data_IF_611415716677
#
_entry.id   IF_611415716677
#
_cell.length_a   1.000
_cell.length_b   1.000
_cell.length_c   1.000
_cell.angle_alpha   90.00
_cell.angle_beta   90.00
_cell.angle_gamma   90.00
#
_symmetry.space_group_name_H-M   'P 1'
#
loop_
_entity.id
_entity.type
_entity.pdbx_description
1 polymer ?
#
# COMPACT_ATOMS: atom_id res chain seq x y z
N UNK A 1 -19.70 18.96 1.38
CA UNK A 1 -19.08 17.60 1.73
C UNK A 1 -19.61 17.71 3.48
N UNK A 2 -20.70 17.18 4.08
CA UNK A 2 -21.42 17.31 5.46
C UNK A 2 -20.54 16.81 6.46
N UNK A 3 -19.94 16.74 7.40
CA UNK A 3 -19.26 15.99 8.31
C UNK A 3 -19.32 14.87 8.55
N UNK A 4 -20.67 14.65 8.92
CA UNK A 4 -21.80 13.12 9.04
C UNK A 4 -21.39 12.27 7.66
N UNK A 5 -21.51 12.82 6.38
CA UNK A 5 -21.05 12.38 5.39
C UNK A 5 -19.36 11.64 5.23
N UNK A 6 -18.25 12.44 5.55
CA UNK A 6 -17.20 12.16 5.57
C UNK A 6 -16.68 11.07 6.86
N UNK A 7 -17.51 10.92 8.08
CA UNK A 7 -17.55 10.12 8.84
C UNK A 7 -18.13 8.96 8.19
N UNK A 8 -18.64 8.82 7.86
CA UNK A 8 -19.35 7.09 7.25
C UNK A 8 -18.72 6.60 6.26
N UNK A 9 -18.13 7.49 5.33
CA UNK A 9 -17.34 7.42 4.01
C UNK A 9 -15.91 6.41 4.63
N UNK A 10 -15.57 7.25 5.79
CA UNK A 10 -14.41 6.50 6.51
C UNK A 10 -14.67 5.27 7.40
N UNK A 11 -15.67 4.98 7.53
CA UNK A 11 -16.29 3.57 7.94
C UNK A 11 -16.51 2.53 7.27
N UNK A 12 -16.95 2.80 6.09
CA UNK A 12 -16.77 2.42 4.81
C UNK A 12 -15.77 1.98 4.45
N UNK A 13 -14.78 2.26 3.91
CA UNK A 13 -13.16 2.20 3.55
C UNK A 13 -12.75 1.29 4.77
N UNK A 14 -12.52 1.58 5.73
CA UNK A 14 -12.30 1.37 7.16
C UNK A 14 -12.89 -0.63 6.96
N UNK A 15 -13.88 -0.81 6.67
CA UNK A 15 -14.59 -2.05 6.58
C UNK A 15 -14.45 -2.49 5.13
N UNK A 16 -13.78 -2.13 4.08
CA UNK A 16 -13.88 -2.56 3.26
C UNK A 16 -12.08 -3.18 3.32
N UNK A 17 -11.57 -2.43 3.90
CA UNK A 17 -9.68 -2.67 3.99
C UNK A 17 -10.12 -3.88 5.06
N UNK A 18 -10.98 -3.82 5.64
CA UNK A 18 -10.89 -5.46 7.00
C UNK A 18 -11.47 -6.35 6.38
N UNK A 19 -12.29 -6.34 5.46
CA UNK A 19 -12.72 -7.07 4.52
C UNK A 19 -11.14 -7.66 3.69
N UNK A 20 -10.54 -7.21 2.95
CA UNK A 20 -10.01 -7.14 2.22
C UNK A 20 -8.55 -7.87 3.04
N UNK A 21 -8.06 -7.29 3.82
CA UNK A 21 -7.27 -7.84 4.62
C UNK A 21 -7.51 -9.36 5.00
N UNK A 22 -8.71 -9.61 5.59
CA UNK A 22 -9.47 -11.09 5.48
C UNK A 22 -9.15 -12.06 4.09
N UNK A 23 -9.41 -11.62 2.93
CA UNK A 23 -9.72 -11.97 1.68
C UNK A 23 -8.01 -12.72 1.06
N UNK A 24 -7.22 -11.16 1.40
CA UNK A 24 -5.59 -12.29 1.38
C UNK A 24 -4.97 -12.37 2.27
N UNK A 25 -5.35 -12.71 3.08
CA UNK A 25 -4.90 -12.89 4.80
C UNK A 25 -3.49 -12.71 4.90
N UNK A 26 -3.98 -11.02 4.89
CA UNK A 26 -2.73 -9.98 4.97
C UNK A 26 -2.02 -10.45 6.52
N UNK A 27 -2.72 -10.87 7.08
CA UNK A 27 -2.10 -11.02 8.99
C UNK A 27 -1.31 -12.22 8.23
N UNK A 28 -1.55 -13.78 7.78
CA UNK A 28 -0.13 -14.55 7.77
C UNK A 28 0.76 -14.03 6.71
N UNK A 29 0.79 -12.86 5.71
CA UNK A 29 1.56 -12.55 5.19
C UNK A 29 2.92 -11.34 5.73
N UNK A 30 1.89 -10.53 6.78
CA UNK A 30 2.83 -9.91 7.56
C UNK A 30 3.78 -10.17 8.38
N UNK A 31 3.17 -11.85 8.97
CA UNK A 31 4.05 -12.48 9.77
C UNK A 31 5.40 -12.87 9.01
N UNK A 32 5.65 -12.92 7.48
CA UNK A 32 7.07 -13.58 6.80
C UNK A 32 7.62 -12.18 6.36
N UNK A 33 7.31 -11.12 6.47
CA UNK A 33 8.29 -10.15 6.26
C UNK A 33 9.61 -9.84 6.95
N UNK A 34 9.88 -10.97 7.70
CA UNK A 34 11.18 -10.38 9.00
C UNK A 34 11.11 -9.31 10.03
N UNK A 35 9.64 -9.19 10.60
CA UNK A 35 9.11 -8.46 11.19
C UNK A 35 9.42 -8.87 12.32
N UNK A 36 10.30 -8.71 13.30
CA UNK A 36 10.79 -9.14 14.43
C UNK A 36 10.75 -8.17 16.12
N UNK A 37 10.54 -7.15 15.64
CA UNK A 37 9.97 -5.93 16.69
C UNK A 37 9.59 -6.58 17.81
N UNK A 38 10.12 -6.61 19.16
CA UNK A 38 9.65 -6.57 20.75
C UNK A 38 8.09 -5.58 20.61
N UNK A 39 7.35 -5.09 20.13
CA UNK A 39 6.76 -4.50 20.27
C UNK A 39 5.08 -4.79 20.53
N UNK A 40 4.15 -4.62 21.36
CA UNK A 40 2.64 -4.98 22.01
C UNK A 40 1.77 -4.56 20.33
N UNK A 41 2.53 -3.84 19.24
CA UNK A 41 1.85 -3.10 17.65
C UNK A 41 1.66 -4.36 17.11
N UNK A 42 0.64 -4.86 16.56
CA UNK A 42 0.62 -5.85 15.23
C UNK A 42 1.03 -4.81 13.95
N UNK A 43 1.94 -5.81 13.05
CA UNK A 43 1.81 -4.78 11.59
C UNK A 43 0.86 -4.82 10.95
N UNK A 44 -0.25 -5.51 11.23
CA UNK A 44 -1.36 -5.58 10.56
C UNK A 44 -2.23 -4.49 10.86
N UNK A 45 -2.21 -4.18 12.24
CA UNK A 45 -2.82 -2.42 12.46
C UNK A 45 -2.39 -1.72 11.82
N UNK A 46 -1.05 -1.28 12.12
CA UNK A 46 -0.20 -0.58 11.35
C UNK A 46 -0.61 -0.11 9.54
N UNK A 47 -0.31 -1.59 9.10
CA UNK A 47 -0.49 -1.84 7.39
C UNK A 47 -2.13 -1.05 7.15
N UNK A 48 -3.01 -1.62 8.25
CA UNK A 48 -4.83 -1.05 7.83
C UNK A 48 -4.97 -0.11 7.87
N UNK A 49 -4.24 0.84 9.03
CA UNK A 49 -4.45 2.28 9.14
C UNK A 49 -3.44 2.86 8.35
N UNK A 50 -2.66 2.65 7.73
CA UNK A 50 -1.86 3.02 6.81
C UNK A 50 -2.82 3.33 5.53
N UNK A 51 -3.07 2.13 4.75
CA UNK A 51 -4.05 1.72 3.76
C UNK A 51 -5.33 2.51 3.75
N UNK A 52 -6.07 2.75 5.04
CA UNK A 52 -6.97 3.63 4.84
C UNK A 52 -6.63 5.04 4.75
N UNK A 53 -5.64 5.56 5.47
CA UNK A 53 -4.83 6.74 5.02
C UNK A 53 -4.62 6.95 3.69
N UNK A 54 -4.02 6.11 3.57
CA UNK A 54 -3.44 6.04 1.30
C UNK A 54 -5.04 6.68 0.19
N UNK A 55 -5.97 5.44 1.01
CA UNK A 55 -7.42 5.39 -0.04
C UNK A 55 -8.20 6.95 0.62
N UNK A 56 -7.66 7.60 1.45
CA UNK A 56 -8.58 8.83 1.67
C UNK A 56 -7.55 9.85 1.30
N UNK A 57 -6.64 9.27 0.57
CA UNK A 57 -5.48 10.51 -0.34
C UNK A 57 -5.28 11.38 0.79
N UNK A 58 -4.64 11.39 2.43
CA UNK A 58 -3.93 11.74 3.22
C UNK A 58 -2.40 11.24 3.39
N UNK A 59 -1.63 12.49 3.63
CA UNK A 59 -0.29 12.38 4.12
C UNK A 59 -0.69 11.73 5.31
N UNK A 60 0.36 11.00 6.22
CA UNK A 60 0.68 10.30 7.43
C UNK A 60 0.91 12.47 8.44
N UNK A 61 0.65 13.46 7.72
CA UNK A 61 0.70 14.21 8.73
C UNK A 61 -1.30 14.60 8.64
N UNK A 62 -1.64 14.31 7.36
CA UNK A 62 -3.36 14.73 7.60
C UNK A 62 -4.24 13.31 7.85
N UNK A 63 -3.72 12.00 8.25
CA UNK A 63 -4.27 11.16 8.64
C UNK A 63 -5.04 11.17 9.94
N UNK A 64 -5.88 10.60 9.74
CA UNK A 64 -6.56 10.18 11.37
C UNK A 64 -5.96 9.92 12.52
N UNK A 65 -6.33 10.66 13.49
CA UNK A 65 -5.60 9.93 14.90
C UNK A 65 -6.32 8.49 15.04
N UNK A 66 -5.19 7.67 15.38
CA UNK A 66 -5.35 6.49 16.72
C UNK A 66 -5.42 6.49 17.63
N UNK A 67 -5.67 6.01 19.09
CA UNK A 67 -4.93 5.90 20.29
C UNK A 67 -4.14 4.87 20.42
N UNK A 68 -3.88 4.12 19.28
CA UNK A 68 -3.74 2.77 19.35
C UNK A 68 -1.72 3.16 18.91
N UNK A 69 -1.29 3.92 18.63
CA UNK A 69 0.01 4.06 17.96
C UNK A 69 0.08 6.50 17.18
N UNK A 70 1.37 6.56 17.30
CA UNK A 70 1.62 7.85 16.47
C UNK A 70 2.08 7.76 14.83
N UNK A 71 1.82 8.76 14.45
CA UNK A 71 2.34 8.24 13.14
C UNK A 71 3.70 8.62 12.87
N UNK A 72 4.62 9.05 14.10
CA UNK A 72 6.25 8.62 14.36
C UNK A 72 6.01 7.41 14.43
N UNK A 73 5.49 6.57 14.80
CA UNK A 73 5.46 4.88 15.04
C UNK A 73 5.03 4.18 13.95
N UNK A 74 4.56 4.61 12.50
CA UNK A 74 4.06 4.44 11.11
C UNK A 74 5.17 4.54 10.71
N UNK A 75 6.37 5.49 10.81
CA UNK A 75 7.20 5.90 9.63
C UNK A 75 8.54 5.07 10.10
N UNK A 76 8.61 4.50 11.51
CA UNK A 76 9.92 3.85 11.47
C UNK A 76 8.96 2.54 11.13
N UNK A 77 8.17 2.30 11.28
CA UNK A 77 7.88 0.52 10.80
C UNK A 77 8.30 1.37 9.00
N UNK A 78 7.44 1.87 8.50
CA UNK A 78 8.02 2.31 7.61
C UNK A 78 9.68 2.13 6.61
N UNK A 79 9.95 2.84 7.34
CA UNK A 79 12.09 2.98 7.29
C UNK A 79 12.48 1.71 8.18
N UNK A 80 11.68 0.44 8.40
CA UNK A 80 12.64 -0.11 9.20
C UNK A 80 13.10 -1.15 7.96
N UNK A 81 14.69 -1.05 7.59
CA UNK A 81 15.39 -1.91 6.61
C UNK A 81 15.38 -3.48 6.94
N UNK A 82 14.57 -3.95 7.97
CA UNK A 82 14.59 -5.30 8.08
C UNK A 82 13.18 -5.79 7.82
N UNK A 83 12.32 -4.97 7.58
CA UNK A 83 10.88 -5.44 6.86
C UNK A 83 10.90 -5.57 5.46
N UNK A 84 10.93 -6.78 5.19
CA UNK A 84 11.21 -7.08 3.81
C UNK A 84 9.85 -6.71 2.93
N UNK A 85 9.83 -5.23 2.53
CA UNK A 85 8.65 -4.85 1.69
C UNK A 85 8.40 -5.74 0.37
N UNK A 86 9.87 -5.67 -0.52
CA UNK A 86 9.04 -6.60 -1.71
C UNK A 86 8.90 -7.90 -1.95
N UNK A 87 8.94 -8.35 -0.67
CA UNK A 87 8.20 -9.94 -0.46
C UNK A 87 6.68 -9.46 0.04
N UNK A 88 6.40 -8.58 0.95
CA UNK A 88 5.29 -7.80 1.02
C UNK A 88 4.20 -8.01 -0.24
N UNK A 89 5.01 -7.16 -1.31
CA UNK A 89 4.38 -6.91 -2.65
C UNK A 89 4.20 -8.13 -3.42
N UNK A 90 5.14 -9.02 -3.46
CA UNK A 90 5.06 -10.02 -4.26
C UNK A 90 3.88 -10.97 -3.48
N UNK A 91 4.10 -11.49 -2.34
CA UNK A 91 3.10 -12.84 -1.75
C UNK A 91 1.70 -11.66 -2.05
N UNK A 92 1.26 -10.18 -1.75
CA UNK A 92 0.50 -9.41 -1.93
C UNK A 92 0.03 -9.65 -3.19
N UNK A 93 0.42 -9.51 -4.50
CA UNK A 93 0.63 -9.85 -5.43
C UNK A 93 -0.24 -11.18 -6.25
N UNK A 94 0.42 -12.02 -5.71
CA UNK A 94 0.21 -13.91 -6.04
C UNK A 94 -1.03 -14.10 -5.12
N UNK A 95 -1.20 -13.59 -4.18
CA UNK A 95 -2.63 -13.60 -2.97
C UNK A 95 -3.90 -13.05 -4.06
N UNK A 96 -3.77 -11.92 -4.79
CA UNK A 96 -4.76 -11.08 -5.32
C UNK A 96 -5.35 -12.16 -6.85
N UNK A 97 -3.79 -12.44 -7.09
CA UNK A 97 -4.29 -12.96 -8.75
C UNK A 97 -4.72 -14.69 -8.13
N UNK A 98 -4.37 -15.09 -7.18
CA UNK A 98 -5.13 -16.67 -6.77
C UNK A 98 -6.85 -16.20 -6.38
N UNK A 99 -6.84 -15.36 -5.90
CA UNK A 99 -8.68 -14.52 -5.22
C UNK A 99 -9.09 -14.58 -7.14
N UNK A 100 -8.49 -13.47 -7.50
CA UNK A 100 -9.26 -13.40 -9.36
C UNK A 100 -9.62 -14.57 -10.12
N UNK A 101 -8.27 -15.50 -10.07
CA UNK A 101 -8.25 -16.98 -10.89
C UNK A 101 -9.36 -17.44 -10.02
N UNK A 102 -9.89 -17.55 -9.25
CA UNK A 102 -11.29 -18.81 -8.24
C UNK A 102 -12.31 -18.14 -9.04
N UNK A 103 -12.48 -16.66 -8.84
CA UNK A 103 -13.47 -15.76 -8.81
C UNK A 103 -13.94 -16.29 -10.16
N UNK A 104 -13.03 -16.54 -11.82
CA UNK A 104 -13.11 -16.50 -12.73
C UNK A 104 -13.53 -18.39 -13.01
N UNK A 105 -12.53 -18.84 -11.92
CA UNK A 105 -12.98 -20.44 -12.47
C UNK A 105 -14.45 -20.72 -11.73
N UNK A 106 -15.20 -19.91 -11.03
CA UNK A 106 -16.65 -19.91 -10.76
C UNK A 106 -17.39 -19.11 -11.73
N UNK A 107 -17.21 -18.36 -12.07
CA UNK A 107 -17.95 -16.95 -13.40
C UNK A 107 -17.03 -17.49 -14.67
N UNK A 108 -17.22 -18.43 -15.64
CA UNK A 108 -16.64 -19.04 -16.88
C UNK A 108 -16.83 -17.49 -17.73
N UNK A 109 -17.69 -16.39 -17.76
CA UNK A 109 -17.82 -15.18 -18.22
C UNK A 109 -16.82 -14.26 -18.58
N UNK A 110 -16.05 -14.51 -17.31
CA UNK A 110 -15.34 -13.29 -16.93
C UNK A 110 -13.85 -13.95 -17.58
N UNK A 111 -13.06 -12.67 -18.43
CA UNK A 111 -11.67 -12.84 -18.67
C UNK A 111 -11.01 -11.96 -17.84
N UNK A 112 -9.90 -12.49 -17.49
CA UNK A 112 -8.71 -11.84 -16.77
C UNK A 112 -7.50 -10.95 -18.40
N UNK A 113 -7.65 -10.08 -17.58
CA UNK A 113 -6.22 -9.40 -18.32
C UNK A 113 -5.50 -8.97 -17.36
N UNK A 114 -3.97 -8.94 -17.79
CA UNK A 114 -2.89 -8.65 -17.16
C UNK A 114 -2.17 -7.34 -18.28
N UNK A 115 -3.23 -5.85 -17.04
CA UNK A 115 -2.51 -4.77 -18.12
C UNK A 115 -0.76 -4.19 -17.29
N UNK A 116 -0.23 -4.21 -18.17
CA UNK A 116 1.22 -3.30 -17.64
C UNK A 116 1.08 -1.93 -18.09
N UNK A 117 1.08 -1.28 -17.56
CA UNK A 117 1.52 0.20 -17.66
C UNK A 117 2.88 0.71 -16.57
N UNK A 118 3.66 2.01 -17.20
CA UNK A 118 4.80 2.50 -16.89
C UNK A 118 4.71 4.02 -16.20
N UNK A 119 4.52 3.77 -15.02
CA UNK A 119 4.19 4.75 -14.18
C UNK A 119 5.54 5.88 -13.94
N UNK A 120 5.83 6.86 -14.05
CA UNK A 120 7.34 7.19 -13.30
C UNK A 120 6.31 8.03 -12.05
N UNK A 121 7.10 7.69 -11.39
CA UNK A 121 7.33 7.93 -9.26
C UNK A 121 8.01 9.29 -9.04
N UNK A 122 7.74 10.73 -9.40
CA UNK A 122 8.66 11.30 -9.10
C UNK A 122 8.62 11.59 -8.05
N UNK A 123 10.64 11.48 -7.53
CA UNK A 123 10.93 12.06 -6.17
C UNK A 123 12.34 12.94 -6.28
N UNK A 124 11.22 14.49 -6.75
CA UNK A 124 12.05 15.58 -6.69
C UNK A 124 13.05 15.83 -5.80
N UNK A 125 12.88 15.45 -4.13
CA UNK A 125 13.26 16.27 -3.05
C UNK A 125 14.28 15.02 -2.24
N UNK A 126 14.23 13.91 -2.96
CA UNK A 126 14.58 12.91 -2.71
C UNK A 126 16.58 13.09 -3.10
N UNK A 127 17.26 12.88 -2.41
CA UNK A 127 18.88 12.97 -2.30
C UNK A 127 19.66 11.47 -2.42
N UNK A 128 19.06 10.65 -1.12
CA UNK A 128 19.45 8.75 -1.13
C UNK A 128 18.48 7.82 -1.00
N UNK A 129 17.95 7.76 -2.01
CA UNK A 129 17.12 6.95 -2.46
C UNK A 129 17.88 5.65 -3.43
N UNK A 130 17.74 4.21 -3.09
CA UNK A 130 18.34 3.51 -4.33
C UNK A 130 18.01 3.83 -5.18
N UNK A 131 18.46 3.48 -6.80
CA UNK A 131 17.52 3.16 -7.84
C UNK A 131 17.53 4.65 -8.40
N UNK A 132 17.64 5.84 -7.67
CA UNK A 132 16.97 7.27 -8.10
C UNK A 132 17.57 7.60 -9.60
N UNK A 133 17.37 7.74 -10.23
CA UNK A 133 17.69 8.37 -12.05
C UNK A 133 16.48 9.50 -12.33
N UNK A 134 17.54 10.26 -13.07
CA UNK A 134 17.09 11.13 -14.33
C UNK A 134 16.30 10.63 -15.39
N UNK A 135 15.08 10.46 -15.31
CA UNK A 135 14.22 10.04 -15.97
C UNK A 135 13.50 11.08 -17.04
N UNK A 136 12.73 11.12 -17.99
CA UNK A 136 12.19 11.68 -18.92
C UNK A 136 10.63 11.69 -19.08
N UNK A 137 10.01 12.96 -18.24
CA UNK A 137 8.85 12.53 -18.24
C UNK A 137 7.88 13.66 -19.33
N UNK A 138 7.50 12.09 -20.15
CA UNK A 138 6.87 12.26 -21.60
C UNK A 138 5.60 13.41 -21.95
N UNK A 139 5.23 13.19 -20.74
CA UNK A 139 3.43 13.72 -20.27
C UNK A 139 4.10 15.33 -20.39
N UNK A 140 4.88 16.03 -19.46
CA UNK A 140 5.42 16.76 -19.24
C UNK A 140 6.70 17.44 -19.75
N UNK A 141 7.63 16.52 -20.92
CA UNK A 141 8.35 17.19 -22.08
C UNK A 141 9.75 17.62 -20.75
N UNK A 142 9.60 16.92 -19.78
CA UNK A 142 10.81 17.43 -18.99
C UNK A 142 11.67 15.89 -18.06
N UNK A 143 13.20 16.39 -17.49
CA UNK A 143 13.52 15.33 -16.75
C UNK A 143 13.38 15.30 -15.27
N UNK A 144 13.05 14.73 -14.82
CA UNK A 144 12.56 14.36 -13.15
C UNK A 144 13.71 13.18 -12.46
N UNK A 145 13.53 13.57 -11.02
CA UNK A 145 14.63 12.46 -10.47
C UNK A 145 13.17 11.59 -10.11
N UNK A 146 13.38 10.65 -10.49
CA UNK A 146 12.05 9.51 -9.95
C UNK A 146 12.87 7.77 -10.61
N UNK A 147 11.36 7.43 -10.04
CA UNK A 147 11.59 5.83 -10.71
C UNK A 147 10.53 5.18 -11.77
N UNK A 148 10.74 5.08 -12.51
CA UNK A 148 10.02 4.11 -13.74
C UNK A 148 9.20 2.82 -13.35
N UNK A 149 8.08 2.47 -12.81
CA UNK A 149 7.38 1.04 -12.03
C UNK A 149 8.11 -0.60 -12.99
N UNK A 150 8.46 0.09 -14.16
CA UNK A 150 9.15 -1.22 -14.90
C UNK A 150 10.25 -1.48 -15.50
N UNK A 151 11.19 -0.16 -14.91
CA UNK A 151 12.68 0.02 -14.94
C UNK A 151 13.34 -0.72 -13.38
#
# INVERSE_FOLDING_TARGET
MNIIEHVQDYIILKNKISVFNQLIGLSKISRKLNYHRRSKLSLLSILSWFMVSIFQQRSLYRAEKTKQFTTRTVRNVLNDARINWQRLTCLLAGGIIDYLRRIKTLDGRRKLAFVLDDTLIKRSFSKKTELLAKTYDHDRGKYLKGYRSLT
#
